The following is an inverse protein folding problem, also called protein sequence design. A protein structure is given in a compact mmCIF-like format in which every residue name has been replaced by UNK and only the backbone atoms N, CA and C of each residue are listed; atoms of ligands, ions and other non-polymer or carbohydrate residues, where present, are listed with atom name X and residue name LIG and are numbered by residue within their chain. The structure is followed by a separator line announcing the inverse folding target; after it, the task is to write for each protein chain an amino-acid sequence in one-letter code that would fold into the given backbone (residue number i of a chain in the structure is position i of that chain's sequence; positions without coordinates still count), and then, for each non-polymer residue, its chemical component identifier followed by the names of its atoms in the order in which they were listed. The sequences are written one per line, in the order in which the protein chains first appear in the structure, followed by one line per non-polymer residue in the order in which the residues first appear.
data_IF_001616585870
#
_entry.id   IF_001616585870
#
_cell.length_a   1.000
_cell.length_b   1.000
_cell.length_c   1.000
_cell.angle_alpha   90.00
_cell.angle_beta   90.00
_cell.angle_gamma   90.00
#
_symmetry.space_group_name_H-M   'P 1'
#
loop_
_entity.id
_entity.type
_entity.pdbx_description
1 polymer ?
#
# COMPACT_ATOMS: atom_id res chain seq x y z
N UNK A 1 13.51 19.89 -10.98
CA UNK A 1 12.89 20.98 -11.50
C UNK A 1 11.08 20.88 -11.92
N UNK A 2 10.76 20.86 -12.73
CA UNK A 2 9.10 20.95 -12.83
C UNK A 2 8.19 19.73 -12.01
N UNK A 3 8.66 18.83 -11.76
CA UNK A 3 7.91 18.06 -10.90
C UNK A 3 7.66 18.32 -10.19
N UNK A 4 9.14 19.17 -9.39
CA UNK A 4 8.97 19.00 -7.77
C UNK A 4 8.05 20.28 -7.69
N UNK A 5 8.47 21.38 -8.48
CA UNK A 5 7.55 22.47 -8.61
C UNK A 5 5.89 22.02 -8.70
N UNK A 6 5.51 21.00 -9.23
CA UNK A 6 4.41 20.86 -9.26
C UNK A 6 4.06 20.11 -8.10
N UNK A 7 4.82 19.09 -7.13
CA UNK A 7 4.42 18.41 -5.90
C UNK A 7 4.38 19.48 -4.77
N UNK A 8 5.16 20.32 -4.72
CA UNK A 8 5.41 21.38 -3.40
C UNK A 8 4.19 22.28 -3.84
N UNK A 9 3.49 22.52 -5.27
CA UNK A 9 2.02 23.48 -5.09
C UNK A 9 1.13 22.42 -4.28
N UNK A 10 1.25 21.51 -4.35
CA UNK A 10 0.32 19.99 -3.96
C UNK A 10 0.79 19.62 -2.86
N UNK A 11 1.88 20.18 -2.04
CA UNK A 11 1.91 20.02 -0.79
C UNK A 11 2.70 18.88 -0.21
N UNK A 12 3.26 18.15 -1.50
CA UNK A 12 3.76 16.91 -1.03
C UNK A 12 5.46 17.30 -0.78
N UNK A 13 5.31 16.75 0.86
CA UNK A 13 6.63 17.31 1.55
C UNK A 13 7.91 16.08 1.35
N UNK A 14 7.24 14.79 0.81
CA UNK A 14 8.10 13.87 0.54
C UNK A 14 9.17 14.17 -0.93
N UNK A 15 10.24 14.55 -0.93
CA UNK A 15 11.20 14.60 -1.99
C UNK A 15 11.52 12.88 -2.61
N UNK A 16 11.54 12.77 -3.75
CA UNK A 16 11.75 11.53 -4.52
C UNK A 16 13.10 11.37 -4.91
N UNK A 17 14.25 12.42 -4.98
CA UNK A 17 15.19 12.52 -4.82
C UNK A 17 16.26 13.42 -4.42
N UNK A 18 17.61 13.68 -3.77
CA UNK A 18 18.63 14.10 -3.20
C UNK A 18 18.66 15.57 -3.81
N UNK A 19 17.76 17.05 -3.45
CA UNK A 19 18.08 18.30 -4.07
C UNK A 19 19.17 18.47 -4.86
N UNK A 20 20.31 18.20 -4.21
CA UNK A 20 21.37 17.85 -5.13
C UNK A 20 22.03 16.88 -5.80
N UNK A 21 21.40 16.26 -6.39
CA UNK A 21 21.31 14.62 -7.31
C UNK A 21 21.77 13.66 -6.50
N UNK A 22 22.11 12.30 -7.06
CA UNK A 22 23.01 11.67 -5.79
C UNK A 22 23.88 11.83 -6.05
N UNK A 23 24.91 11.71 -4.50
CA UNK A 23 26.18 11.66 -4.62
C UNK A 23 27.07 11.50 -5.31
N UNK A 24 28.32 12.16 -5.69
CA UNK A 24 28.93 11.50 -6.96
C UNK A 24 30.05 10.44 -6.35
N UNK A 25 29.55 9.81 -7.26
CA UNK A 25 30.82 8.27 -7.28
C UNK A 25 32.20 8.74 -6.82
N UNK A 26 32.66 7.78 -5.95
CA UNK A 26 34.07 8.33 -5.30
C UNK A 26 35.12 8.76 -6.00
N UNK A 27 35.45 9.62 -5.94
CA UNK A 27 36.82 10.41 -6.81
C UNK A 27 37.63 10.46 -5.97
N UNK A 28 38.43 9.36 -4.94
CA UNK A 28 40.08 9.75 -4.39
C UNK A 28 39.59 10.10 -3.26
N UNK A 29 40.79 10.38 -2.17
CA UNK A 29 41.14 10.29 -1.21
C UNK A 29 40.79 11.32 -0.33
N UNK A 30 40.20 12.57 -1.12
CA UNK A 30 39.80 13.91 -0.56
C UNK A 30 38.16 14.01 -0.18
N UNK A 31 37.81 13.70 0.06
CA UNK A 31 35.97 13.89 0.43
C UNK A 31 35.91 15.31 1.25
N UNK A 32 35.93 16.27 0.97
CA UNK A 32 35.53 17.70 1.37
C UNK A 32 33.81 17.58 1.76
N UNK A 33 33.49 17.30 2.96
CA UNK A 33 32.32 17.23 3.02
C UNK A 33 31.65 18.32 3.61
N UNK A 34 30.65 19.22 2.98
CA UNK A 34 29.64 20.05 3.94
C UNK A 34 28.39 19.04 3.69
N UNK A 35 28.27 18.44 4.88
CA UNK A 35 26.89 17.96 4.83
C UNK A 35 26.34 18.68 4.90
N UNK A 36 25.09 19.46 3.98
CA UNK A 36 24.14 20.17 3.82
C UNK A 36 22.95 19.99 4.25
N UNK A 37 22.40 20.01 5.33
CA UNK A 37 21.35 19.56 6.01
C UNK A 37 19.94 19.13 4.87
N UNK A 38 20.20 19.92 3.63
CA UNK A 38 19.07 20.09 2.68
C UNK A 38 19.22 18.61 1.83
N UNK A 39 20.53 17.72 1.84
CA UNK A 39 21.05 16.34 1.25
C UNK A 39 20.69 15.18 1.68
N UNK A 40 19.95 15.21 2.80
CA UNK A 40 19.61 13.54 3.77
C UNK A 40 17.84 14.26 3.63
N UNK A 41 17.20 12.51 3.94
CA UNK A 41 15.99 12.41 4.00
C UNK A 41 15.38 12.92 5.43
N UNK A 42 14.39 13.53 5.15
CA UNK A 42 14.24 14.19 6.44
C UNK A 42 12.89 13.23 7.50
N UNK A 43 12.17 12.34 7.12
CA UNK A 43 11.62 10.98 7.11
C UNK A 43 11.97 9.77 6.35
N UNK A 44 11.47 8.87 6.77
CA UNK A 44 11.77 7.18 6.96
C UNK A 44 11.07 7.56 5.14
N UNK A 45 9.85 7.62 5.04
CA UNK A 45 8.99 7.51 3.62
C UNK A 45 10.13 8.44 2.34
N UNK A 46 10.85 9.16 3.20
CA UNK A 46 11.68 9.95 2.19
C UNK A 46 12.78 9.43 1.53
N UNK A 47 13.84 8.21 3.10
CA UNK A 47 14.74 7.48 2.53
C UNK A 47 14.33 6.44 1.61
N UNK A 48 13.20 5.71 1.78
CA UNK A 48 12.65 4.80 0.98
C UNK A 48 12.74 5.00 -0.45
N UNK A 49 12.04 5.91 -0.47
CA UNK A 49 11.73 6.51 -1.65
C UNK A 49 12.92 7.00 -2.42
N UNK A 50 14.10 7.35 -2.18
CA UNK A 50 14.80 7.65 -2.53
C UNK A 50 15.62 6.38 -3.08
N UNK A 51 15.56 5.21 -2.47
CA UNK A 51 16.39 4.37 -2.89
C UNK A 51 15.54 3.34 -3.29
N UNK A 52 14.22 3.69 -3.77
CA UNK A 52 12.93 2.82 -4.63
C UNK A 52 13.48 3.47 -6.04
N UNK A 53 14.34 4.90 -6.12
CA UNK A 53 14.53 5.63 -7.28
C UNK A 53 15.23 4.07 -7.91
N UNK A 54 16.75 4.57 -7.36
CA UNK A 54 17.51 3.85 -7.83
C UNK A 54 17.45 1.58 -7.77
N UNK A 55 16.59 1.24 -7.18
CA UNK A 55 16.44 -0.16 -6.96
C UNK A 55 15.34 -0.01 -8.82
N UNK A 56 14.49 0.50 -8.90
CA UNK A 56 13.14 0.86 -10.15
C UNK A 56 14.48 0.46 -11.27
N UNK A 57 15.29 1.99 -11.14
CA UNK A 57 16.04 2.27 -12.33
C UNK A 57 16.64 0.64 -12.83
N UNK A 58 17.30 0.04 -11.90
CA UNK A 58 18.54 -1.32 -12.10
C UNK A 58 17.29 -2.06 -12.57
N UNK A 59 15.80 -2.33 -11.60
CA UNK A 59 14.86 -3.39 -12.32
C UNK A 59 14.81 -3.05 -13.38
N UNK A 60 14.13 -2.43 -14.10
CA UNK A 60 14.03 -1.69 -15.80
C UNK A 60 14.92 -1.56 -16.20
N UNK A 61 16.36 -1.60 -16.11
CA UNK A 61 17.35 -2.21 -16.93
C UNK A 61 17.60 -3.76 -17.05
N UNK A 62 16.96 -4.46 -15.91
CA UNK A 62 17.31 -6.17 -16.06
C UNK A 62 15.54 -6.65 -16.82
N UNK A 63 15.11 -5.98 -16.62
CA UNK A 63 13.50 -6.80 -16.93
C UNK A 63 12.61 -4.98 -17.92
N UNK A 64 13.16 -5.04 -18.98
CA UNK A 64 12.47 -3.44 -19.41
C UNK A 64 11.04 -3.60 -19.68
N UNK A 65 10.11 -3.18 -19.85
CA UNK A 65 8.98 -2.43 -19.37
C UNK A 65 8.26 -3.21 -21.11
N UNK A 66 8.78 -2.95 -22.36
CA UNK A 66 8.39 -3.92 -23.39
C UNK A 66 8.48 -5.44 -23.15
N UNK A 67 9.41 -6.25 -21.94
CA UNK A 67 9.46 -7.47 -21.82
C UNK A 67 8.11 -7.71 -21.09
N UNK A 68 7.95 -6.96 -19.76
CA UNK A 68 6.55 -6.88 -19.53
C UNK A 68 5.38 -7.07 -19.70
N UNK A 69 5.11 -6.12 -20.83
CA UNK A 69 4.07 -6.60 -21.58
C UNK A 69 3.93 -7.36 -22.60
N UNK A 70 4.38 -8.10 -23.01
CA UNK A 70 4.77 -8.94 -23.47
C UNK A 70 4.63 -10.52 -22.82
N UNK A 71 4.86 -10.25 -21.34
CA UNK A 71 4.60 -11.46 -20.59
C UNK A 71 2.80 -11.46 -20.10
N UNK A 72 2.36 -10.30 -19.98
CA UNK A 72 0.65 -9.80 -19.83
C UNK A 72 -0.22 -10.86 -20.78
N UNK A 73 0.22 -10.53 -22.01
CA UNK A 73 -0.30 -11.62 -22.88
C UNK A 73 -0.70 -13.20 -22.07
N UNK A 74 0.07 -13.48 -21.57
CA UNK A 74 -0.26 -15.05 -20.53
C UNK A 74 -1.03 -14.46 -19.31
N UNK A 75 -1.08 -13.24 -18.60
CA UNK A 75 -1.81 -13.24 -17.17
C UNK A 75 -3.30 -13.38 -17.06
N UNK A 76 -3.44 -14.47 -16.27
CA UNK A 76 -5.74 -14.82 -16.19
C UNK A 76 -5.49 -13.07 -15.65
N UNK A 77 -6.89 -13.10 -16.30
CA UNK A 77 -7.34 -11.25 -15.88
C UNK A 77 -7.22 -11.32 -14.47
N UNK A 78 -7.29 -9.94 -13.68
CA UNK A 78 -7.01 -9.92 -12.23
C UNK A 78 -8.35 -10.24 -11.79
N UNK A 79 -8.41 -10.40 -10.42
CA UNK A 79 -9.51 -10.85 -9.94
C UNK A 79 -10.30 -9.52 -9.13
N UNK A 80 -11.55 -9.41 -9.09
CA UNK A 80 -12.18 -7.97 -8.72
C UNK A 80 -11.84 -7.68 -6.87
N UNK A 81 -10.74 -6.84 -6.94
CA UNK A 81 -10.30 -6.59 -5.60
C UNK A 81 -11.54 -5.72 -4.49
N UNK A 82 -11.70 -4.47 -5.47
CA UNK A 82 -13.48 -3.67 -4.86
C UNK A 82 -14.51 -4.56 -4.35
N UNK A 83 -14.81 -5.72 -5.68
CA UNK A 83 -16.06 -6.55 -5.18
C UNK A 83 -15.65 -7.24 -4.13
N UNK A 84 -14.69 -7.97 -3.90
CA UNK A 84 -14.27 -8.83 -3.01
C UNK A 84 -14.75 -8.30 -1.33
N UNK A 85 -14.00 -7.26 -1.20
CA UNK A 85 -14.15 -5.94 0.06
C UNK A 85 -15.64 -5.97 0.11
N UNK A 86 -16.02 -5.71 -0.90
CA UNK A 86 -18.06 -4.80 -0.89
C UNK A 86 -18.59 -6.35 -0.11
N UNK A 87 -18.42 -7.54 -0.93
CA UNK A 87 -19.14 -8.66 -0.92
C UNK A 87 -18.88 -9.28 0.42
N UNK A 88 -17.55 -9.34 1.24
CA UNK A 88 -17.31 -9.74 2.33
C UNK A 88 -17.73 -8.86 3.59
N UNK A 89 -18.11 -7.42 3.40
CA UNK A 89 -19.10 -6.83 4.07
C UNK A 89 -20.37 -6.83 4.47
N UNK A 90 -20.95 -7.11 2.97
CA UNK A 90 -22.48 -7.19 3.13
C UNK A 90 -22.65 -8.72 3.37
N UNK A 91 -21.56 -9.41 3.66
CA UNK A 91 -22.12 -11.12 3.68
C UNK A 91 -21.96 -10.83 5.60
N UNK A 92 -20.72 -10.51 5.73
CA UNK A 92 -20.10 -10.58 7.57
C UNK A 92 -21.23 -9.66 8.30
N UNK A 93 -21.34 -7.94 7.82
CA UNK A 93 -21.79 -7.04 7.96
C UNK A 93 -20.15 -6.49 9.24
N UNK A 94 -18.88 -6.55 8.62
CA UNK A 94 -17.88 -5.86 9.32
C UNK A 94 -17.24 -5.99 8.05
N UNK A 95 -16.36 -4.75 8.12
CA UNK A 95 -15.41 -4.06 7.29
C UNK A 95 -14.71 -5.66 6.51
N UNK A 96 -14.93 -5.61 5.48
CA UNK A 96 -13.96 -6.25 4.44
C UNK A 96 -12.72 -6.50 4.54
N UNK A 97 -12.04 -7.79 5.51
CA UNK A 97 -10.22 -7.63 5.54
C UNK A 97 -9.16 -7.67 4.54
N UNK A 98 -8.66 -6.74 4.43
CA UNK A 98 -7.33 -6.99 3.82
C UNK A 98 -6.13 -7.53 4.73
N UNK A 99 -6.02 -9.18 4.96
CA UNK A 99 -4.86 -9.41 5.67
C UNK A 99 -3.46 -8.68 4.89
N UNK A 100 -2.30 -8.28 5.54
CA UNK A 100 -1.20 -8.07 5.25
C UNK A 100 -0.54 -9.23 5.81
N UNK A 101 0.51 -9.84 4.77
CA UNK A 101 1.58 -10.97 4.80
C UNK A 101 2.97 -10.38 4.79
N UNK A 102 3.38 -10.03 5.79
CA UNK A 102 4.77 -8.96 6.35
C UNK A 102 5.88 -9.60 6.96
N UNK A 103 6.79 -10.02 6.85
CA UNK A 103 7.66 -10.36 7.32
C UNK A 103 8.67 -9.49 8.43
N UNK A 104 8.74 -8.16 8.01
CA UNK A 104 9.54 -7.01 9.03
C UNK A 104 8.45 -5.91 8.74
N UNK A 105 9.58 -4.76 10.05
CA UNK A 105 8.93 -3.54 9.36
C UNK A 105 9.99 -2.37 9.68
N UNK A 106 10.04 -1.15 9.52
CA UNK A 106 11.31 -0.33 10.15
C UNK A 106 11.02 0.11 11.63
N UNK A 107 9.94 0.34 11.89
CA UNK A 107 9.38 0.37 13.20
C UNK A 107 9.73 -0.56 14.51
N UNK A 108 9.53 -1.91 13.77
CA UNK A 108 9.24 -2.98 14.71
C UNK A 108 10.52 -3.95 14.48
N UNK A 109 11.47 -4.06 13.34
CA UNK A 109 11.98 -5.57 12.94
C UNK A 109 11.50 -6.73 12.03
N UNK A 110 12.13 -7.76 12.95
CA UNK A 110 11.67 -8.67 12.00
C UNK A 110 10.27 -8.98 13.09
N UNK A 111 9.06 -9.26 12.19
CA UNK A 111 7.74 -9.81 13.38
C UNK A 111 7.71 -10.70 13.44
N UNK A 112 7.68 -11.63 11.82
CA UNK A 112 7.82 -13.65 12.04
C UNK A 112 9.09 -13.71 11.05
N UNK A 113 10.29 -14.65 12.51
CA UNK A 113 11.76 -15.30 11.83
C UNK A 113 11.28 -16.48 10.56
N UNK A 114 10.40 -17.28 11.32
CA UNK A 114 9.67 -18.33 10.32
C UNK A 114 8.43 -18.20 9.09
N UNK A 115 9.04 -17.38 8.01
CA UNK A 115 7.97 -16.53 7.52
C UNK A 115 8.19 -17.54 5.85
N UNK A 116 6.91 -18.52 5.68
CA UNK A 116 6.20 -18.55 4.76
C UNK A 116 4.79 -17.76 4.00
N UNK A 117 5.52 -17.24 3.37
CA UNK A 117 4.02 -16.33 2.71
C UNK A 117 3.05 -17.06 1.95
N UNK A 118 3.37 -18.89 2.08
CA UNK A 118 1.99 -18.97 1.16
C UNK A 118 1.17 -19.93 2.37
N UNK A 119 1.91 -20.20 3.26
CA UNK A 119 1.18 -20.95 4.55
C UNK A 119 0.13 -19.96 4.89
N UNK A 120 1.26 -18.52 5.44
CA UNK A 120 0.16 -17.49 5.75
C UNK A 120 -0.90 -17.22 4.69
N UNK A 121 -1.02 -16.57 3.90
CA UNK A 121 -1.84 -16.80 2.93
C UNK A 121 -3.02 -17.52 2.70
N UNK A 122 -2.65 -18.83 3.14
CA UNK A 122 -3.88 -19.71 2.70
C UNK A 122 -4.22 -19.55 4.34
N UNK A 123 -3.52 -19.33 5.73
CA UNK A 123 -3.94 -19.21 6.95
C UNK A 123 -5.05 -18.17 6.90
N UNK A 124 -4.57 -17.08 6.31
CA UNK A 124 -5.36 -15.61 6.05
C UNK A 124 -6.93 -15.92 5.42
N UNK A 125 -6.75 -16.54 4.01
CA UNK A 125 -7.78 -17.04 3.56
C UNK A 125 -8.83 -17.74 4.43
N UNK A 126 -8.45 -18.86 4.77
CA UNK A 126 -9.09 -20.23 6.29
C UNK A 126 -9.72 -18.86 6.84
N UNK A 127 -9.38 -18.00 7.26
CA UNK A 127 -9.49 -17.17 8.25
C UNK A 127 -10.30 -16.27 7.71
N UNK A 128 -11.42 -15.90 6.37
CA UNK A 128 -12.08 -15.08 6.20
C UNK A 128 -11.29 -13.84 5.46
N UNK A 129 -10.14 -13.69 5.41
CA UNK A 129 -9.75 -12.27 4.64
C UNK A 129 -10.14 -12.27 3.53
N UNK A 130 -10.78 -11.01 2.76
CA UNK A 130 -11.32 -10.72 1.86
C UNK A 130 -10.07 -10.57 0.74
N UNK A 131 -9.35 -9.86 1.01
CA UNK A 131 -8.28 -9.94 0.05
C UNK A 131 -6.91 -9.74 1.00
N UNK A 132 -5.81 -9.88 0.43
CA UNK A 132 -4.49 -9.89 0.76
C UNK A 132 -3.55 -9.07 0.28
N UNK A 133 -2.85 -8.61 1.75
CA UNK A 133 -1.57 -7.66 1.09
C UNK A 133 -0.56 -8.02 1.59
N UNK A 134 0.34 -7.67 0.02
CA UNK A 134 1.49 -8.53 0.04
C UNK A 134 2.90 -7.82 0.19
N UNK A 135 3.76 -7.31 1.01
CA UNK A 135 4.67 -6.53 1.19
C UNK A 135 5.62 -6.91 0.03
N UNK A 136 6.37 -6.09 -0.99
CA UNK A 136 6.94 -6.47 -1.91
C UNK A 136 8.50 -6.08 -1.90
N UNK A 137 8.68 -4.90 -1.18
CA UNK A 137 10.13 -3.99 -0.90
C UNK A 137 10.87 -4.88 -0.30
N UNK A 138 12.16 -4.71 -0.76
CA UNK A 138 12.61 -5.86 0.22
C UNK A 138 13.86 -5.10 0.75
N UNK A 139 13.80 -3.72 1.02
CA UNK A 139 15.02 -3.32 2.01
C UNK A 139 14.48 -3.13 2.93
N UNK A 140 13.27 -2.85 3.30
CA UNK A 140 12.63 -2.00 4.58
C UNK A 140 11.80 -3.04 5.20
N UNK A 141 11.26 -3.99 4.37
CA UNK A 141 10.17 -4.82 4.82
C UNK A 141 10.53 -6.26 4.42
N UNK A 142 11.66 -6.92 4.34
CA UNK A 142 12.36 -8.21 3.83
C UNK A 142 11.16 -9.13 2.78
N UNK A 143 10.04 -7.94 2.01
CA UNK A 143 9.26 -8.54 1.53
C UNK A 143 10.22 -9.28 -0.19
N UNK A 144 9.35 -9.55 -1.12
CA UNK A 144 9.60 -9.33 -2.45
C UNK A 144 8.15 -9.82 -3.39
N UNK A 145 8.38 -9.39 -4.53
CA UNK A 145 7.65 -9.56 -5.87
C UNK A 145 7.66 -10.88 -6.00
N UNK A 146 8.56 -11.87 -5.70
CA UNK A 146 8.86 -13.39 -6.05
C UNK A 146 7.88 -13.89 -4.44
N UNK A 147 7.27 -13.32 -3.33
CA UNK A 147 6.17 -13.59 -2.15
C UNK A 147 4.67 -13.47 -3.14
N UNK A 148 4.18 -12.42 -3.72
CA UNK A 148 3.54 -12.19 -4.74
C UNK A 148 2.82 -13.48 -5.69
N UNK A 149 4.17 -13.51 -6.44
CA UNK A 149 3.72 -14.58 -7.35
C UNK A 149 3.68 -15.93 -6.85
N UNK A 150 4.66 -16.43 -5.62
CA UNK A 150 4.50 -17.64 -5.18
C UNK A 150 2.96 -18.25 -4.19
N UNK A 151 2.59 -16.54 -3.76
CA UNK A 151 1.14 -16.69 -3.19
C UNK A 151 0.22 -16.90 -4.10
N UNK A 152 0.14 -15.93 -5.20
CA UNK A 152 -0.65 -16.51 -6.49
C UNK A 152 -0.90 -17.89 -7.02
N UNK A 153 0.58 -18.29 -7.22
CA UNK A 153 0.58 -19.79 -8.17
C UNK A 153 -0.03 -20.57 -6.87
N UNK A 154 -0.16 -20.43 -5.81
CA UNK A 154 0.08 -21.68 -4.71
C UNK A 154 -1.44 -22.64 -4.74
N UNK A 155 -2.56 -21.44 -5.31
CA UNK A 155 -4.32 -21.65 -5.07
C UNK A 155 -4.84 -20.70 -4.10
N UNK A 156 -4.39 -19.88 -3.83
CA UNK A 156 -4.87 -18.79 -2.68
C UNK A 156 -6.18 -17.82 -3.89
N UNK A 157 -7.24 -17.82 -3.15
CA UNK A 157 -8.37 -17.61 -4.50
C UNK A 157 -8.36 -15.63 -3.91
N UNK A 158 -8.20 -15.46 -2.55
CA UNK A 158 -8.17 -14.04 -2.37
C UNK A 158 -7.82 -13.23 -3.49
N UNK A 159 -7.91 -12.37 -3.80
CA UNK A 159 -6.89 -11.32 -4.43
C UNK A 159 -6.30 -10.47 -3.96
N UNK A 160 -4.94 -10.01 -4.73
CA UNK A 160 -3.63 -9.82 -3.66
C UNK A 160 -3.22 -8.07 -4.25
N UNK A 161 -3.13 -7.31 -2.78
CA UNK A 161 -2.83 -6.11 -3.46
C UNK A 161 -0.62 -6.63 -3.18
N UNK A 162 -0.28 -5.64 -4.22
CA UNK A 162 0.80 -4.90 -4.41
C UNK A 162 1.37 -4.04 -3.22
N UNK A 163 1.76 -4.56 -1.89
CA UNK A 163 2.19 -3.36 -0.90
C UNK A 163 3.16 -3.06 -1.26
N UNK A 164 3.49 -2.03 -2.28
CA UNK A 164 4.84 -1.31 -2.38
C UNK A 164 4.96 0.06 -2.62
N UNK A 165 6.00 0.65 -2.46
CA UNK A 165 6.34 2.04 -2.79
C UNK A 165 6.34 2.39 -4.25
N UNK A 166 5.11 2.49 -4.80
CA UNK A 166 4.96 2.60 -6.35
C UNK A 166 5.54 4.26 -6.56
N UNK A 167 6.45 4.64 -7.26
CA UNK A 167 6.96 5.51 -8.19
C UNK A 167 6.96 5.90 -9.54
N UNK A 168 7.23 4.34 -10.22
CA UNK A 168 7.16 4.30 -11.61
C UNK A 168 6.26 3.14 -12.57
N UNK A 169 5.49 3.66 -13.26
CA UNK A 169 4.56 2.72 -13.53
C UNK A 169 5.10 1.26 -14.34
N UNK A 170 6.64 1.32 -14.52
CA UNK A 170 6.88 -0.26 -14.40
C UNK A 170 6.93 -1.33 -13.25
N UNK A 171 6.59 -1.00 -12.18
CA UNK A 171 6.15 -1.69 -11.00
C UNK A 171 4.78 -1.98 -11.30
N UNK A 172 3.91 -1.06 -11.46
CA UNK A 172 2.37 -1.51 -11.64
C UNK A 172 2.52 -2.80 -13.17
N UNK A 173 2.97 -2.82 -13.75
CA UNK A 173 3.51 -4.03 -15.10
C UNK A 173 3.92 -4.97 -14.16
N UNK A 174 4.86 -4.85 -13.42
CA UNK A 174 5.69 -5.48 -12.83
C UNK A 174 4.80 -6.22 -11.95
N UNK A 175 4.27 -6.19 -11.04
CA UNK A 175 2.93 -6.28 -9.84
C UNK A 175 1.88 -7.43 -10.93
N UNK A 176 1.39 -6.44 -12.23
CA UNK A 176 0.74 -7.32 -12.46
C UNK A 176 0.86 -8.76 -12.96
N UNK A 177 2.26 -8.47 -14.16
CA UNK A 177 2.79 -9.99 -13.96
C UNK A 177 2.97 -11.04 -13.18
N UNK A 178 3.48 -10.54 -11.91
CA UNK A 178 3.73 -10.90 -10.39
C UNK A 178 2.10 -11.43 -9.93
N UNK A 179 1.02 -11.08 -10.59
CA UNK A 179 -0.19 -12.13 -10.21
C UNK A 179 -0.80 -10.91 -9.01
N UNK A 180 -0.74 -9.62 -9.43
CA UNK A 180 -1.55 -8.55 -8.26
C UNK A 180 -2.99 -8.34 -8.97
N UNK A 181 -3.81 -8.15 -8.24
CA UNK A 181 -5.06 -7.44 -8.64
C UNK A 181 -5.36 -5.94 -8.14
N UNK A 182 -4.80 -5.64 -7.29
CA UNK A 182 -4.39 -4.28 -6.69
C UNK A 182 -2.80 -3.38 -6.36
N UNK A 183 -2.90 -2.38 -6.56
CA UNK A 183 -1.60 -1.72 -6.21
C UNK A 183 -1.43 -0.53 -5.34
N UNK A 184 -1.02 -0.43 -4.41
CA UNK A 184 -0.45 0.62 -3.58
C UNK A 184 -0.67 1.96 -4.05
N UNK A 185 -1.19 3.19 -4.16
CA UNK A 185 -0.25 4.66 -4.42
C UNK A 185 -0.69 5.59 -3.70
N UNK A 186 0.64 6.15 -3.11
CA UNK A 186 0.68 6.94 -2.00
C UNK A 186 0.67 8.60 -2.15
N UNK A 187 -0.29 9.07 -1.76
CA UNK A 187 -0.72 10.90 -1.83
C UNK A 187 0.33 11.47 -1.71
N UNK A 188 1.33 11.33 -0.51
CA UNK A 188 2.16 12.23 0.04
C UNK A 188 3.36 11.62 -0.66
N UNK A 189 3.36 11.12 -1.78
CA UNK A 189 4.65 10.72 -2.36
C UNK A 189 4.42 10.89 -4.06
N UNK A 190 2.97 10.75 -4.48
CA UNK A 190 3.08 11.11 -5.67
C UNK A 190 1.79 12.76 -6.17
N UNK A 191 2.12 13.08 -7.47
CA UNK A 191 1.51 14.03 -7.57
C UNK A 191 0.51 13.67 -8.28
N UNK A 192 -0.47 14.70 -8.79
CA UNK A 192 -2.43 14.35 -8.86
C UNK A 192 -2.33 14.05 -10.16
N UNK A 193 -1.26 14.39 -11.06
CA UNK A 193 -0.89 13.71 -12.34
C UNK A 193 -0.56 12.75 -12.47
N UNK A 194 0.50 12.18 -11.76
CA UNK A 194 1.11 10.75 -11.50
C UNK A 194 0.00 9.54 -11.04
N UNK A 195 -0.65 10.06 -10.01
CA UNK A 195 -2.10 9.20 -9.72
C UNK A 195 -3.21 9.14 -10.73
N UNK A 196 -3.62 10.15 -11.60
CA UNK A 196 -4.24 10.00 -12.60
C UNK A 196 -3.96 8.92 -13.48
N UNK A 197 -2.73 9.22 -13.86
CA UNK A 197 -1.34 8.71 -15.25
C UNK A 197 -1.93 6.98 -14.68
N UNK A 198 -1.62 6.54 -13.26
CA UNK A 198 -0.99 5.80 -12.53
C UNK A 198 -2.58 4.82 -12.56
N UNK A 199 -3.42 5.62 -12.61
CA UNK A 199 -5.03 4.65 -12.20
C UNK A 199 -5.52 4.38 -13.52
N UNK A 200 -5.13 5.26 -14.44
CA UNK A 200 -5.36 4.75 -16.36
C UNK A 200 -4.60 3.76 -16.71
N UNK A 201 -3.45 3.64 -16.02
CA UNK A 201 -3.17 2.22 -16.10
C UNK A 201 -3.26 1.06 -15.57
N UNK A 202 -3.90 1.14 -14.00
CA UNK A 202 -4.66 0.30 -13.13
C UNK A 202 -5.75 -0.03 -14.45
N UNK A 203 -6.50 0.80 -14.89
CA UNK A 203 -7.63 0.25 -15.49
C UNK A 203 -7.55 -0.90 -16.63
N UNK A 204 -6.61 -0.32 -17.21
CA UNK A 204 -6.01 -0.72 -18.44
C UNK A 204 -5.85 -2.31 -18.38
N UNK A 205 -4.94 -2.49 -17.07
CA UNK A 205 -4.44 -3.70 -16.76
C UNK A 205 -5.85 -4.51 -15.90
N UNK A 206 -6.94 -3.64 -15.86
CA UNK A 206 -7.48 -4.47 -14.51
C UNK A 206 -7.56 -4.12 -13.08
N UNK A 207 -6.51 -3.60 -12.99
CA UNK A 207 -5.89 -3.38 -11.53
C UNK A 207 -6.72 -2.38 -11.04
N UNK A 208 -7.03 -3.00 -9.62
CA UNK A 208 -7.62 -1.85 -8.55
C UNK A 208 -6.24 -0.59 -7.91
N UNK A 209 -6.56 0.41 -8.11
CA UNK A 209 -5.71 1.09 -7.04
C UNK A 209 -5.79 1.70 -5.43
N UNK A 210 -5.47 1.37 -4.75
CA UNK A 210 -5.39 1.98 -3.49
C UNK A 210 -5.10 2.68 -3.26
N UNK A 211 -5.88 4.02 -3.38
CA UNK A 211 -4.72 5.63 -3.30
C UNK A 211 -4.68 5.70 -1.42
N UNK A 212 -3.67 6.11 -1.16
CA UNK A 212 -2.95 6.15 0.57
C UNK A 212 -2.84 7.47 0.67
N UNK A 213 -3.93 7.91 2.02
CA UNK A 213 -4.09 9.16 2.30
C UNK A 213 -3.36 9.22 3.82
N UNK A 214 -3.15 10.65 4.57
CA UNK A 214 -2.99 10.77 5.71
C UNK A 214 -3.51 11.58 6.45
N UNK A 215 -3.38 13.04 5.45
CA UNK A 215 -4.70 14.45 6.12
C UNK A 215 -5.55 14.50 5.26
N UNK A 216 -5.94 15.92 5.84
CA UNK A 216 -7.05 16.06 4.81
C UNK A 216 -6.45 17.31 3.44
N UNK A 217 -5.75 17.15 3.15
CA UNK A 217 -4.91 18.04 2.16
C UNK A 217 -4.76 16.95 0.99
N UNK A 218 -3.87 16.05 1.82
CA UNK A 218 -3.91 14.33 0.47
C UNK A 218 -5.67 13.86 0.21
N UNK A 219 -6.62 13.73 1.39
CA UNK A 219 -7.38 13.74 0.72
C UNK A 219 -8.42 14.61 -0.25
N UNK A 220 -8.12 15.79 0.03
CA UNK A 220 -8.92 16.80 -0.79
C UNK A 220 -8.48 16.92 -2.32
N UNK A 221 -7.31 16.68 -2.22
CA UNK A 221 -6.56 16.20 -3.74
C UNK A 221 -7.33 15.15 -4.33
N UNK A 222 -6.99 13.90 -3.54
CA UNK A 222 -7.93 12.93 -4.32
C UNK A 222 -8.86 12.63 -4.49
N UNK A 223 -10.03 13.38 -3.97
CA UNK A 223 -11.16 13.39 -3.79
C UNK A 223 -11.55 14.18 -5.39
N UNK A 224 -10.39 15.15 -5.59
CA UNK A 224 -10.51 15.89 -6.96
C UNK A 224 -10.25 15.00 -8.12
N UNK A 225 -9.67 13.86 -7.79
CA UNK A 225 -9.49 12.45 -9.13
C UNK A 225 -10.14 11.90 -9.38
N UNK A 226 -10.16 12.07 -11.05
CA UNK A 226 -11.54 11.00 -11.52
C UNK A 226 -11.15 9.23 -11.35
N UNK A 227 -12.03 8.71 -11.15
CA UNK A 227 -12.13 7.02 -11.27
C UNK A 227 -11.27 6.53 -10.01
N UNK A 228 -11.03 7.32 -8.77
CA UNK A 228 -10.45 6.83 -7.65
C UNK A 228 -12.08 6.34 -6.91
N UNK A 229 -11.81 4.88 -6.60
CA UNK A 229 -12.90 3.96 -6.09
C UNK A 229 -12.17 2.82 -5.01
N UNK A 230 -11.20 2.99 -4.46
CA UNK A 230 -10.74 2.99 -3.61
C UNK A 230 -9.47 3.49 -2.54
N UNK A 231 -9.90 4.19 -1.56
CA UNK A 231 -8.84 5.09 -0.48
C UNK A 231 -8.51 4.63 0.99
N UNK A 232 -7.55 4.45 0.79
CA UNK A 232 -6.92 4.08 2.23
C UNK A 232 -6.60 4.77 3.41
N UNK A 233 -7.04 4.81 4.58
CA UNK A 233 -6.51 5.82 5.39
C UNK A 233 -5.73 5.51 6.28
N UNK A 234 -4.28 6.05 6.11
CA UNK A 234 -3.08 5.61 6.77
C UNK A 234 -2.93 5.66 8.31
N UNK A 235 -3.74 5.63 9.41
CA UNK A 235 -3.95 6.24 10.46
C UNK A 235 -1.96 6.63 11.42
N UNK A 236 -1.22 5.58 10.87
CA UNK A 236 0.34 6.33 11.31
C UNK A 236 0.76 6.97 10.25
N UNK A 237 1.53 8.40 11.18
CA UNK A 237 2.22 9.39 10.77
C UNK A 237 3.77 8.59 10.49
N UNK A 238 4.01 8.91 9.03
CA UNK A 238 5.41 8.48 8.52
C UNK A 238 6.34 9.09 9.40
N UNK A 239 6.38 10.27 9.66
CA UNK A 239 7.69 11.03 10.25
C UNK A 239 8.23 10.62 11.83
N UNK A 240 6.53 10.24 12.40
CA UNK A 240 6.69 10.10 13.96
C UNK A 240 6.31 8.56 13.96
N UNK A 241 5.94 7.85 13.45
CA UNK A 241 5.73 6.28 13.72
C UNK A 241 4.27 6.37 14.61
N UNK A 242 3.74 7.56 15.59
CA UNK A 242 2.52 7.48 15.86
C UNK A 242 1.34 7.49 15.25
N UNK A 243 0.19 7.01 15.67
CA UNK A 243 -0.42 5.96 15.43
C UNK A 243 -1.61 6.15 16.03
N UNK A 244 -2.99 7.08 14.88
CA UNK A 244 -4.04 7.64 16.29
C UNK A 244 -5.51 7.22 14.95
N UNK A 245 -6.14 6.52 15.23
CA UNK A 245 -7.24 5.50 14.43
C UNK A 245 -8.52 6.90 14.31
N UNK A 246 -8.27 7.98 15.39
CA UNK A 246 -9.05 9.06 15.26
C UNK A 246 -9.06 10.27 14.01
N UNK A 247 -7.71 9.64 13.60
CA UNK A 247 -7.63 10.60 12.02
C UNK A 247 -8.55 10.10 11.03
N UNK A 248 -8.92 8.26 11.22
CA UNK A 248 -9.82 8.11 9.96
C UNK A 248 -11.43 8.45 10.19
N UNK A 249 -11.48 9.23 11.36
CA UNK A 249 -13.03 9.85 11.56
C UNK A 249 -12.38 11.26 11.25
N UNK A 250 -12.21 12.14 11.62
CA UNK A 250 -11.51 13.40 11.19
C UNK A 250 -11.50 13.16 9.48
N UNK A 251 -11.37 12.39 8.96
CA UNK A 251 -10.83 12.38 7.42
C UNK A 251 -12.43 12.34 6.83
N UNK A 252 -13.23 11.49 6.95
CA UNK A 252 -14.70 10.95 7.01
C UNK A 252 -15.85 12.09 7.26
N UNK A 253 -15.56 12.56 8.24
CA UNK A 253 -16.30 13.73 8.61
C UNK A 253 -16.63 14.86 7.66
N UNK A 254 -17.71 15.79 7.87
CA UNK A 254 -18.74 16.60 6.70
C UNK A 254 -18.22 16.30 5.46
N UNK A 255 -18.01 17.40 4.75
CA UNK A 255 -17.96 17.60 3.06
C UNK A 255 -17.27 16.44 2.48
N UNK A 256 -16.19 15.75 3.09
CA UNK A 256 -15.20 14.93 2.24
C UNK A 256 -16.01 13.16 2.32
N UNK A 257 -16.81 13.30 3.82
CA UNK A 257 -17.13 11.81 3.60
C UNK A 257 -19.13 11.93 2.59
N UNK A 258 -19.31 13.39 2.49
CA UNK A 258 -20.34 13.26 1.26
C UNK A 258 -19.98 13.11 0.15
N UNK A 259 -18.54 13.87 0.05
CA UNK A 259 -18.03 13.29 -1.27
C UNK A 259 -17.89 11.34 -2.04
N UNK A 260 -17.18 11.11 -1.16
CA UNK A 260 -16.81 9.98 -0.70
C UNK A 260 -17.87 9.11 -0.94
N UNK A 261 -19.50 9.14 -0.44
CA UNK A 261 -20.58 8.62 -0.36
C UNK A 261 -20.94 8.98 -1.94
N UNK A 262 -20.79 9.88 -2.50
CA UNK A 262 -21.48 10.33 -3.43
C UNK A 262 -20.84 9.56 -4.98
N UNK A 263 -19.74 9.48 -4.75
CA UNK A 263 -18.61 9.02 -5.65
C UNK A 263 -18.91 7.14 -5.58
N UNK A 264 -19.32 6.88 -4.37
CA UNK A 264 -19.60 5.23 -4.33
C UNK A 264 -18.28 4.65 -3.82
N UNK A 265 -16.98 5.69 -3.51
CA UNK A 265 -15.12 5.34 -2.74
C UNK A 265 -15.62 4.48 -1.81
N UNK A 266 -14.88 3.28 -2.22
CA UNK A 266 -14.72 2.36 -0.80
C UNK A 266 -13.63 2.97 -0.17
N UNK A 267 -13.74 3.20 1.39
CA UNK A 267 -12.32 3.54 2.44
C UNK A 267 -11.99 2.02 2.77
N UNK A 268 -10.86 2.24 3.22
CA UNK A 268 -10.16 1.32 3.77
C UNK A 268 -9.24 2.21 5.16
N UNK A 269 -9.63 1.63 6.52
CA UNK A 269 -9.09 2.20 7.29
C UNK A 269 -7.90 1.23 7.74
N UNK A 270 -6.52 1.82 8.08
CA UNK A 270 -5.30 0.99 7.92
C UNK A 270 -4.45 1.34 9.38
N UNK A 271 -3.45 0.77 9.36
CA UNK A 271 -2.40 0.95 10.79
C UNK A 271 -3.80 1.13 12.00
N UNK A 272 -3.00 0.54 13.34
CA UNK A 272 -3.87 0.88 14.74
C UNK A 272 -5.24 -0.23 15.26
N UNK A 273 -5.35 -1.01 13.96
CA UNK A 273 -6.56 -1.62 14.59
C UNK A 273 -6.03 -2.81 15.35
N UNK A 274 -6.54 -3.20 16.45
CA UNK A 274 -5.79 -4.67 17.68
C UNK A 274 -7.20 -5.26 18.14
N UNK A 275 -8.17 -4.40 18.40
CA UNK A 275 -8.93 -4.91 18.75
C UNK A 275 -10.48 -4.95 18.01
N UNK A 276 -11.32 -5.60 18.98
CA UNK A 276 -13.02 -5.55 18.37
C UNK A 276 -13.51 -3.45 18.04
N UNK A 277 -13.03 -3.28 19.45
CA UNK A 277 -13.66 -2.29 19.68
C UNK A 277 -12.94 -0.94 18.33
N UNK A 278 -11.52 -1.29 17.75
CA UNK A 278 -11.13 -0.33 16.86
C UNK A 278 -11.54 -0.49 15.65
N UNK A 279 -11.37 -1.10 15.41
CA UNK A 279 -12.29 -2.05 14.26
C UNK A 279 -14.10 -1.36 14.10
N UNK A 280 -15.47 -1.85 15.50
CA UNK A 280 -16.07 -0.58 15.41
C UNK A 280 -16.23 0.82 15.34
N UNK A 281 -14.97 1.42 15.88
CA UNK A 281 -14.79 2.91 15.80
C UNK A 281 -14.89 3.19 14.02
N UNK A 282 -13.97 2.52 13.42
CA UNK A 282 -13.77 2.95 12.00
C UNK A 282 -14.78 2.57 11.04
N UNK A 283 -15.84 1.54 11.45
CA UNK A 283 -16.71 1.08 11.17
C UNK A 283 -17.87 2.13 11.15
N UNK A 284 -18.09 2.88 12.57
CA UNK A 284 -19.06 3.49 12.49
C UNK A 284 -18.69 5.03 11.77
N UNK A 285 -17.16 4.67 11.31
CA UNK A 285 -17.18 6.54 10.83
C UNK A 285 -17.30 6.32 9.28
N UNK A 286 -17.86 4.76 8.69
CA UNK A 286 -18.06 4.49 7.83
C UNK A 286 -16.91 3.95 6.64
N UNK A 287 -16.61 3.42 8.04
CA UNK A 287 -15.09 2.39 6.69
C UNK A 287 -15.99 0.91 6.25
N UNK A 288 -15.33 0.48 5.33
CA UNK A 288 -15.99 -0.93 4.57
C UNK A 288 -15.08 -1.47 4.28
N UNK A 289 -13.90 -1.34 4.56
CA UNK A 289 -12.81 -2.21 4.51
C UNK A 289 -11.71 -2.25 5.70
N UNK A 290 -11.16 -3.05 6.18
CA UNK A 290 -9.28 -2.76 7.05
C UNK A 290 -8.08 -3.03 6.79
N UNK A 291 -7.49 -2.46 6.70
CA UNK A 291 -6.12 -3.37 6.33
C UNK A 291 -5.19 -3.70 8.03
N UNK A 292 -4.98 -4.80 7.95
CA UNK A 292 -4.46 -5.83 9.21
C UNK A 292 -3.15 -6.53 8.79
N UNK A 293 -1.98 -6.31 9.62
CA UNK A 293 -0.85 -6.97 9.74
C UNK A 293 -0.73 -7.39 10.99
N UNK A 294 -0.08 -6.08 11.90
CA UNK A 294 0.79 -6.58 13.08
C UNK A 294 0.22 -7.13 14.27
N UNK A 295 -1.27 -6.78 14.18
CA UNK A 295 -1.87 -7.49 15.33
C UNK A 295 -2.18 -9.33 14.87
N UNK A 296 -2.67 -9.55 13.73
CA UNK A 296 -2.42 -10.94 13.55
C UNK A 296 -1.37 -11.36 12.99
N UNK A 297 0.10 -11.08 12.64
CA UNK A 297 1.23 -11.75 12.10
C UNK A 297 1.35 -12.29 13.76
N UNK A 298 1.34 -11.62 14.57
CA UNK A 298 1.81 -12.33 15.90
C UNK A 298 1.66 -13.46 16.79
N UNK A 299 0.16 -14.02 16.03
CA UNK A 299 -0.24 -15.25 16.56
C UNK A 299 0.11 -16.55 15.80
N UNK A 300 0.53 -17.25 16.66
CA UNK A 300 0.83 -18.61 16.25
C UNK A 300 -0.22 -19.16 15.19
N UNK A 301 -1.46 -18.58 15.54
CA UNK A 301 -2.54 -19.31 14.36
C UNK A 301 -3.09 -18.33 13.82
N UNK A 302 -2.71 -17.64 12.40
CA UNK A 302 -3.59 -16.61 12.05
C UNK A 302 -4.90 -16.53 12.33
N UNK A 303 -5.83 -17.93 12.11
CA UNK A 303 -7.45 -17.67 12.14
C UNK A 303 -7.71 -17.21 13.34
N UNK A 304 -6.99 -17.73 14.34
CA UNK A 304 -7.50 -17.42 15.83
C UNK A 304 -7.44 -15.89 16.01
N UNK A 305 -6.13 -15.14 15.48
CA UNK A 305 -5.88 -13.63 15.65
C UNK A 305 -7.38 -13.16 14.80
N UNK A 306 -7.73 -13.35 13.25
CA UNK A 306 -8.80 -13.02 13.31
C UNK A 306 -10.05 -12.62 14.12
N UNK A 307 -10.37 -13.76 14.36
CA UNK A 307 -11.35 -14.02 15.16
C UNK A 307 -11.19 -13.24 16.12
N UNK A 308 -10.40 -12.51 17.33
CA UNK A 308 -9.85 -12.13 18.13
C UNK A 308 -9.90 -10.70 17.56
N UNK A 309 -9.93 -10.44 16.55
CA UNK A 309 -9.52 -8.51 16.09
C UNK A 309 -11.07 -8.46 15.68
N UNK A 310 -12.07 -9.52 15.45
CA UNK A 310 -13.66 -8.80 14.52
C UNK A 310 -14.57 -9.34 15.82
N UNK A 311 -13.79 -10.12 16.77
CA UNK A 311 -14.67 -10.45 18.45
C UNK A 311 -15.52 -12.14 17.67
N UNK A 312 -15.96 -12.17 16.57
CA UNK A 312 -15.84 -13.91 16.24
C UNK A 312 -15.54 -14.05 15.11
N UNK A 313 -15.71 -15.26 14.38
CA UNK A 313 -15.50 -15.89 13.32
C UNK A 313 -15.82 -15.09 12.07
N UNK A 314 -15.36 -14.40 11.18
CA UNK A 314 -15.94 -14.28 9.46
C UNK A 314 -15.76 -15.29 8.39
N UNK A 315 -14.77 -15.98 8.46
CA UNK A 315 -14.61 -16.96 7.67
C UNK A 315 -15.87 -17.68 6.57
N UNK A 316 -17.01 -17.80 7.32
CA UNK A 316 -18.59 -18.38 7.15
C UNK A 316 -19.07 -17.36 6.64
#
# INVERSE_FOLDING_TARGET
MFREEIAASQGIRIRRQPPTGPPPHYVGPFEFRSQNENNTPHNILEEIVWYKDIEVSQMKEKNPLAVLKKLLDNVPPARDFVGALKAANSRTGFPGLIAEVKKASPSRGVLREDFDPVQIAKAYEKGGAACLSVLTDKKYFQGGFENLEAIRSSGVECPLLCKEFVIDVWQIYNARVKGADAVLLIAAVLPDLEIEYMIKICKLLGLAALVEVHDEREMDRVLEIEGIELVGINNRDLGTFKVDIGNTRKLLEGERGEKIRQKGITVVGESGLFTPDDIAYVQEAGVKAVLVGESIVKQKDPTTGIAQLFGKDISS
#
